data_IF_518102022787
#
_entry.id   IF_518102022787
#
_cell.length_a   1.000
_cell.length_b   1.000
_cell.length_c   1.000
_cell.angle_alpha   90.00
_cell.angle_beta   90.00
_cell.angle_gamma   90.00
#
_symmetry.space_group_name_H-M   'P 1'
#
loop_
_entity.id
_entity.type
_entity.pdbx_description
1 polymer ?
#
# COMPACT_ATOMS: atom_id res chain seq x y z
N UNK A 1 4.21 2.61 -7.55
CA UNK A 1 4.05 1.91 -7.46
C UNK A 1 4.23 0.22 -6.70
N UNK A 2 3.11 -0.15 -5.40
CA UNK A 2 3.78 -1.32 -4.27
C UNK A 2 2.91 -2.86 -5.06
N UNK A 3 3.48 -3.67 -4.78
CA UNK A 3 2.82 -5.12 -5.11
C UNK A 3 3.04 -5.62 -3.88
N UNK A 4 2.35 -6.73 -3.06
CA UNK A 4 2.54 -7.60 -1.94
C UNK A 4 1.99 -8.99 -2.59
N UNK A 5 2.74 -9.80 -1.97
CA UNK A 5 2.63 -11.28 -2.93
C UNK A 5 3.02 -12.39 -1.54
N UNK A 6 3.10 -13.24 -0.87
CA UNK A 6 2.79 -14.13 -0.68
C UNK A 6 3.61 -15.36 -0.31
N UNK A 7 5.10 -15.22 0.16
CA UNK A 7 6.24 -16.55 0.04
C UNK A 7 5.70 -17.84 0.17
N UNK A 8 5.98 -18.34 -0.98
CA UNK A 8 5.31 -19.78 -1.05
C UNK A 8 6.56 -20.64 -1.07
N UNK A 9 8.54 -20.24 -1.98
CA UNK A 9 8.81 -21.14 -2.00
C UNK A 9 10.43 -19.65 -1.52
N UNK A 10 11.12 -19.99 -0.14
CA UNK A 10 11.53 -18.99 0.26
C UNK A 10 13.45 -19.28 -0.79
N UNK A 11 13.51 -20.55 -1.27
CA UNK A 11 14.66 -20.97 -2.39
C UNK A 11 14.56 -19.65 -3.27
N UNK A 12 13.71 -19.19 -3.61
CA UNK A 12 13.49 -18.30 -5.28
C UNK A 12 14.25 -16.97 -4.09
N UNK A 13 14.00 -16.48 -3.15
CA UNK A 13 14.56 -15.23 -2.59
C UNK A 13 16.41 -15.09 -2.31
N UNK A 14 16.56 -16.88 -2.03
CA UNK A 14 18.25 -16.85 -1.26
C UNK A 14 18.85 -16.94 -2.63
N UNK A 15 18.21 -18.10 -3.69
CA UNK A 15 19.05 -17.93 -5.15
C UNK A 15 19.63 -16.91 -5.66
N UNK A 16 18.94 -15.56 -5.29
CA UNK A 16 18.85 -14.32 -6.27
C UNK A 16 19.85 -13.48 -5.21
N UNK A 17 20.21 -13.58 -4.08
CA UNK A 17 21.07 -13.04 -2.82
C UNK A 17 22.72 -13.64 -3.39
N UNK A 18 22.29 -14.38 -4.45
CA UNK A 18 24.18 -15.16 -4.58
C UNK A 18 24.63 -15.03 -5.89
N UNK A 19 25.01 -14.06 -6.32
CA UNK A 19 26.15 -13.31 -7.49
C UNK A 19 26.61 -12.04 -7.07
N UNK A 20 27.97 -12.47 -6.06
CA UNK A 20 29.47 -12.43 -6.74
C UNK A 20 30.38 -11.47 -6.69
N UNK A 21 31.39 -11.56 -6.12
CA UNK A 21 32.43 -10.78 -6.02
C UNK A 21 33.46 -9.69 -6.94
N UNK A 22 33.07 -9.89 -8.16
CA UNK A 22 33.68 -8.75 -9.21
C UNK A 22 33.07 -8.06 -10.49
N UNK A 23 31.71 -8.34 -10.60
CA UNK A 23 31.27 -7.68 -11.63
C UNK A 23 29.93 -7.09 -10.85
N UNK A 24 29.39 -5.86 -11.90
CA UNK A 24 28.19 -4.82 -11.12
C UNK A 24 27.04 -5.30 -11.32
N UNK A 25 26.63 -6.51 -10.22
CA UNK A 25 25.44 -7.42 -10.67
C UNK A 25 23.83 -7.00 -10.99
N UNK A 26 23.31 -7.08 -11.45
CA UNK A 26 21.53 -6.60 -11.07
C UNK A 26 20.97 -6.15 -9.76
N UNK A 27 22.10 -7.20 -8.58
CA UNK A 27 21.57 -6.79 -7.42
C UNK A 27 22.17 -6.37 -6.68
N UNK A 28 22.00 -5.55 -5.59
CA UNK A 28 22.87 -4.86 -4.43
C UNK A 28 23.14 -5.89 -3.02
N UNK A 29 23.50 -6.06 -2.22
CA UNK A 29 23.40 -6.77 -0.72
C UNK A 29 22.40 -6.59 -0.59
N UNK A 30 21.72 -7.31 0.06
CA UNK A 30 20.48 -6.94 0.87
C UNK A 30 20.84 -6.98 2.31
N UNK A 31 20.17 -5.62 3.21
CA UNK A 31 20.32 -5.42 4.62
C UNK A 31 18.98 -5.90 5.78
N UNK A 32 19.10 -6.58 6.51
CA UNK A 32 18.05 -6.65 7.41
C UNK A 32 17.73 -5.39 8.18
N UNK A 33 16.12 -5.73 8.60
CA UNK A 33 15.36 -4.09 8.93
C UNK A 33 14.19 -4.72 9.72
N UNK A 34 14.26 -3.86 10.44
CA UNK A 34 12.87 -4.08 11.40
C UNK A 34 13.37 -3.70 12.77
N UNK A 35 12.29 -3.70 13.77
CA UNK A 35 12.34 -3.57 15.63
C UNK A 35 13.15 -4.61 15.81
N UNK A 36 12.25 -6.01 15.02
CA UNK A 36 12.47 -7.31 15.93
C UNK A 36 14.70 -7.34 15.39
N UNK A 37 14.90 -7.13 14.68
CA UNK A 37 15.93 -7.39 14.16
C UNK A 37 17.12 -6.20 14.54
N UNK A 38 16.47 -5.41 14.73
CA UNK A 38 17.21 -4.20 15.93
C UNK A 38 17.35 -4.90 16.98
N UNK A 39 16.72 -5.68 17.68
CA UNK A 39 16.43 -6.03 19.28
C UNK A 39 17.51 -7.43 18.64
N UNK A 40 17.70 -7.82 17.50
CA UNK A 40 18.97 -9.38 17.59
C UNK A 40 20.17 -8.42 16.95
N UNK A 41 20.16 -7.28 17.27
CA UNK A 41 21.60 -6.46 16.37
C UNK A 41 21.78 -6.74 15.39
N UNK A 42 21.09 -6.64 14.13
CA UNK A 42 21.04 -7.37 13.12
C UNK A 42 20.66 -6.23 11.72
N UNK A 43 19.71 -5.24 12.20
CA UNK A 43 19.06 -4.07 11.60
C UNK A 43 20.66 -3.58 11.21
N UNK A 44 20.62 -3.25 9.68
CA UNK A 44 21.27 -3.12 8.83
C UNK A 44 22.49 -3.86 8.52
N UNK A 45 22.44 -4.89 8.99
CA UNK A 45 23.95 -5.76 8.85
C UNK A 45 23.40 -6.07 7.06
N UNK A 46 23.98 -6.76 6.57
CA UNK A 46 24.09 -7.15 5.49
C UNK A 46 23.27 -8.92 5.63
N UNK A 47 22.50 -9.08 4.87
CA UNK A 47 21.90 -10.36 4.82
C UNK A 47 22.53 -11.61 4.71
N UNK A 48 23.21 -12.37 5.85
CA UNK A 48 23.35 -13.86 5.83
C UNK A 48 22.66 -14.78 5.13
N UNK A 49 23.28 -15.49 4.47
CA UNK A 49 22.02 -16.94 4.05
C UNK A 49 21.50 -17.69 5.38
N UNK A 50 22.25 -18.13 6.41
CA UNK A 50 22.21 -18.96 7.14
C UNK A 50 21.58 -18.04 8.26
N UNK A 51 21.08 -16.57 8.20
CA UNK A 51 20.31 -15.96 9.45
C UNK A 51 19.10 -15.88 8.29
N UNK A 52 19.20 -15.93 6.93
CA UNK A 52 17.36 -15.44 6.52
C UNK A 52 16.96 -16.66 6.22
N UNK A 53 17.79 -17.62 5.85
CA UNK A 53 17.41 -19.33 6.05
C UNK A 53 16.17 -19.44 7.37
N UNK A 54 17.07 -18.72 8.37
CA UNK A 54 16.58 -19.38 10.07
C UNK A 54 15.01 -18.27 10.33
N UNK A 55 15.56 -17.33 9.72
CA UNK A 55 14.01 -16.40 9.81
C UNK A 55 12.84 -17.00 8.88
N UNK A 56 13.48 -17.21 7.38
CA UNK A 56 12.03 -18.00 6.50
C UNK A 56 11.85 -19.78 7.42
N UNK A 57 12.25 -20.29 7.83
CA UNK A 57 12.11 -21.37 8.23
C UNK A 57 11.60 -21.59 9.89
N UNK A 58 11.24 -20.65 10.54
CA UNK A 58 10.16 -20.08 11.20
C UNK A 58 8.29 -20.09 10.96
N UNK A 59 8.57 -19.50 9.77
CA UNK A 59 7.58 -19.86 9.05
C UNK A 59 6.82 -21.39 8.07
N UNK A 60 7.73 -22.37 8.35
CA UNK A 60 7.44 -23.70 7.42
C UNK A 60 6.87 -24.55 7.68
N UNK A 61 6.61 -24.99 9.16
CA UNK A 61 5.14 -25.43 10.11
C UNK A 61 3.93 -24.78 9.86
N UNK A 62 3.65 -23.21 9.49
CA UNK A 62 2.31 -22.74 9.16
C UNK A 62 2.05 -22.52 7.70
N UNK A 63 2.78 -23.20 6.90
CA UNK A 63 2.72 -22.79 5.29
C UNK A 63 2.61 -21.49 5.19
N UNK A 64 3.49 -20.61 6.09
CA UNK A 64 3.48 -19.24 5.65
C UNK A 64 4.88 -18.37 6.33
N UNK A 65 5.79 -18.45 5.14
CA UNK A 65 7.06 -18.32 5.00
C UNK A 65 7.44 -16.61 5.26
N UNK A 66 5.75 -15.80 5.32
CA UNK A 66 6.59 -14.50 4.95
C UNK A 66 5.73 -13.17 3.77
N UNK A 67 5.38 -12.39 4.16
CA UNK A 67 5.16 -11.84 2.25
C UNK A 67 6.10 -10.64 1.99
N UNK A 68 6.07 -10.73 0.49
CA UNK A 68 7.42 -9.90 -0.12
C UNK A 68 6.49 -8.63 -0.38
N UNK A 69 7.06 -7.50 -0.78
CA UNK A 69 6.80 -6.37 -1.30
C UNK A 69 7.37 -5.76 -1.70
N UNK A 70 7.14 -5.33 -3.11
CA UNK A 70 7.90 -5.18 -4.15
C UNK A 70 7.21 -3.23 -4.37
N UNK A 71 8.10 -2.12 -3.56
CA UNK A 71 8.04 -0.93 -4.15
C UNK A 71 8.96 -0.46 -5.82
N UNK A 72 8.41 -0.16 -6.52
CA UNK A 72 9.28 0.80 -7.46
C UNK A 72 8.81 2.12 -7.77
N UNK A 73 10.10 2.90 -8.22
CA UNK A 73 9.71 4.30 -8.48
C UNK A 73 9.11 4.36 -10.02
N UNK A 74 8.29 5.37 -10.15
CA UNK A 74 8.06 5.36 -11.27
C UNK A 74 9.30 5.35 -12.41
N UNK A 75 8.69 5.02 -13.48
CA UNK A 75 9.82 4.35 -14.78
C UNK A 75 10.88 5.47 -15.30
N UNK A 76 10.15 6.55 -15.46
CA UNK A 76 11.36 8.27 -15.25
C UNK A 76 12.00 8.39 -14.47
N UNK A 77 11.74 7.94 -13.22
CA UNK A 77 12.81 8.21 -12.32
C UNK A 77 14.04 6.96 -12.27
N UNK A 78 13.61 6.13 -13.16
CA UNK A 78 15.03 4.82 -12.78
C UNK A 78 15.55 5.51 -14.28
N UNK A 79 14.63 5.63 -15.16
CA UNK A 79 15.40 6.34 -16.50
C UNK A 79 16.38 6.84 -16.57
N UNK A 80 15.68 8.38 -15.97
CA UNK A 80 16.85 9.32 -15.22
C UNK A 80 18.25 8.90 -14.15
N UNK A 81 17.92 8.26 -13.81
CA UNK A 81 19.21 7.86 -12.53
C UNK A 81 19.82 6.90 -13.39
N UNK A 82 19.22 5.89 -14.37
CA UNK A 82 20.79 5.38 -15.57
C UNK A 82 21.20 6.10 -16.00
N UNK A 83 20.54 7.36 -16.83
CA UNK A 83 21.32 8.11 -17.34
C UNK A 83 22.34 9.36 -16.84
N UNK A 84 22.42 9.51 -15.61
CA UNK A 84 22.94 9.94 -14.72
C UNK A 84 24.10 9.98 -14.85
N UNK A 85 25.15 10.57 -14.41
CA UNK A 85 26.76 10.59 -14.08
C UNK A 85 27.12 9.45 -13.03
N UNK A 86 27.71 9.34 -12.52
CA UNK A 86 28.02 8.23 -11.69
C UNK A 86 27.72 9.16 -10.44
N UNK A 87 28.31 10.35 -10.37
CA UNK A 87 27.84 11.29 -9.37
C UNK A 87 26.60 11.32 -8.66
N UNK A 88 25.83 11.91 -9.58
CA UNK A 88 24.07 12.34 -9.41
C UNK A 88 22.94 10.94 -9.05
N UNK A 89 24.15 9.84 -10.34
CA UNK A 89 23.14 8.56 -9.93
C UNK A 89 23.54 7.72 -8.50
N UNK A 90 24.68 8.31 -7.91
CA UNK A 90 24.47 8.07 -6.30
C UNK A 90 23.90 8.59 -5.93
N UNK A 91 23.54 10.02 -5.53
CA UNK A 91 22.23 10.54 -5.15
C UNK A 91 20.51 10.25 -5.64
N UNK A 92 20.37 9.97 -6.66
CA UNK A 92 19.06 9.14 -6.99
C UNK A 92 18.98 7.39 -5.72
N UNK A 93 20.50 6.79 -5.82
CA UNK A 93 20.05 5.65 -5.12
C UNK A 93 20.06 6.31 -3.98
N UNK A 94 20.68 7.09 -3.24
CA UNK A 94 20.09 7.51 -2.44
C UNK A 94 19.01 8.05 -1.62
N UNK A 95 18.25 8.84 -2.49
CA UNK A 95 16.88 9.39 -2.58
C UNK A 95 15.98 7.66 -2.32
N UNK A 96 16.43 6.99 -3.45
CA UNK A 96 15.59 5.09 -3.45
C UNK A 96 15.28 4.60 -1.86
N UNK A 97 17.03 4.72 -1.49
CA UNK A 97 17.50 4.73 0.02
C UNK A 97 16.55 4.90 1.17
N UNK A 98 16.37 6.15 1.40
CA UNK A 98 15.75 7.25 2.26
C UNK A 98 13.99 6.64 2.06
N UNK A 99 12.99 6.40 1.05
CA UNK A 99 12.05 6.13 0.42
C UNK A 99 12.10 4.78 1.11
N UNK A 100 13.05 3.92 0.80
CA UNK A 100 12.70 2.72 0.77
C UNK A 100 12.66 2.46 2.97
N UNK A 101 13.78 3.02 3.40
CA UNK A 101 13.96 3.37 4.89
C UNK A 101 12.07 3.69 5.36
N UNK A 102 11.65 5.12 4.76
CA UNK A 102 10.31 5.30 5.48
C UNK A 102 9.22 4.00 5.21
N UNK A 103 9.57 3.33 4.12
CA UNK A 103 8.39 2.49 4.23
C UNK A 103 8.76 1.45 4.81
N UNK A 104 9.68 0.73 5.37
CA UNK A 104 10.01 0.02 6.11
C UNK A 104 9.52 0.49 7.13
N UNK A 105 10.01 1.64 7.62
CA UNK A 105 9.03 1.96 9.10
C UNK A 105 7.11 1.80 8.87
N UNK A 106 6.94 2.34 7.75
CA UNK A 106 5.21 2.40 7.56
C UNK A 106 4.88 0.80 7.72
N UNK A 107 5.86 -0.32 7.43
CA UNK A 107 5.29 -1.40 7.28
C UNK A 107 5.71 -1.54 8.84
N UNK A 108 5.89 -1.80 9.42
CA UNK A 108 6.01 -1.99 10.87
C UNK A 108 5.18 -1.33 11.31
N UNK A 109 4.47 0.08 11.49
CA UNK A 109 4.03 0.35 12.01
C UNK A 109 2.16 0.58 11.80
N UNK A 110 2.56 -0.65 10.60
CA UNK A 110 0.85 -1.12 10.23
C UNK A 110 0.95 -2.55 9.99
N UNK A 111 1.76 -3.33 10.63
CA UNK A 111 2.20 -4.74 11.00
C UNK A 111 1.16 -5.59 11.97
N UNK A 112 -0.10 -6.02 11.57
CA UNK A 112 -0.69 -6.44 13.00
C UNK A 112 -0.94 -8.23 12.77
N UNK A 113 -1.40 -8.39 13.78
CA UNK A 113 -1.21 -9.90 14.07
C UNK A 113 -3.09 -10.41 14.55
N UNK A 114 -3.48 -11.76 14.72
CA UNK A 114 -4.53 -11.99 14.95
C UNK A 114 -4.80 -12.34 16.40
N UNK A 115 -5.36 -11.82 17.87
CA UNK A 115 -5.39 -12.49 18.97
C UNK A 115 -6.80 -12.93 19.26
N UNK A 116 -6.87 -14.12 19.61
CA UNK A 116 -8.46 -14.95 19.59
C UNK A 116 -8.09 -15.19 21.09
N UNK A 117 -8.97 -14.57 22.45
CA UNK A 117 -9.58 -14.66 23.32
C UNK A 117 -10.46 -15.13 23.99
N UNK A 118 -11.10 -16.07 24.62
CA UNK A 118 -12.31 -16.52 24.99
C UNK A 118 -13.31 -16.19 23.79
N UNK A 119 -12.98 -16.95 22.66
CA UNK A 119 -13.71 -16.88 21.71
C UNK A 119 -14.02 -15.40 20.77
N UNK A 120 -13.32 -14.43 21.11
CA UNK A 120 -13.29 -13.24 20.82
C UNK A 120 -12.02 -12.76 20.07
N UNK A 121 -12.14 -12.73 18.55
CA UNK A 121 -10.69 -12.37 17.65
C UNK A 121 -10.85 -11.12 17.61
N UNK A 122 -9.23 -10.60 17.95
CA UNK A 122 -9.55 -9.13 17.25
C UNK A 122 -7.79 -9.17 16.47
N UNK A 123 -7.72 -8.03 16.19
CA UNK A 123 -6.11 -7.56 15.59
C UNK A 123 -5.37 -6.84 16.27
N UNK A 124 -4.13 -6.96 16.40
CA UNK A 124 -3.28 -6.42 17.73
C UNK A 124 -2.24 -5.74 16.64
N UNK A 125 -1.58 -4.72 17.35
CA UNK A 125 -0.72 -3.64 16.29
C UNK A 125 0.98 -4.80 17.32
N UNK A 126 1.98 -5.34 15.96
CA UNK A 126 2.94 -5.79 16.72
C UNK A 126 3.90 -4.92 17.30
N UNK A 127 4.52 -5.46 18.05
CA UNK A 127 5.43 -4.70 19.07
C UNK A 127 6.53 -4.77 17.92
N UNK A 128 7.17 -5.53 17.46
CA UNK A 128 8.46 -5.44 16.62
C UNK A 128 8.38 -6.46 15.42
N UNK A 129 8.89 -6.23 14.15
CA UNK A 129 8.34 -6.74 12.90
C UNK A 129 10.02 -6.99 12.51
N UNK A 130 10.23 -8.21 12.00
CA UNK A 130 11.77 -8.39 11.05
C UNK A 130 11.63 -8.44 9.96
N UNK A 131 12.63 -7.81 9.31
CA UNK A 131 12.56 -7.96 7.56
C UNK A 131 13.96 -7.55 7.08
N UNK A 132 13.67 -8.14 5.55
CA UNK A 132 15.02 -7.76 4.55
C UNK A 132 15.03 -7.48 3.53
N UNK A 133 15.50 -6.29 3.02
CA UNK A 133 15.08 -5.41 1.38
C UNK A 133 16.41 -5.95 0.78
N UNK A 134 16.31 -6.11 -0.48
CA UNK A 134 17.11 -6.13 -1.75
C UNK A 134 17.34 -5.07 -2.62
N UNK A 135 18.14 -4.26 -2.65
CA UNK A 135 17.68 -3.35 -4.63
C UNK A 135 18.00 -4.04 -5.61
N UNK A 136 16.92 -4.13 -6.78
CA UNK A 136 17.45 -4.90 -8.04
C UNK A 136 17.50 -3.65 -9.01
N UNK A 137 18.36 -3.88 -10.54
CA UNK A 137 18.26 -2.91 -11.67
C UNK A 137 17.57 -3.37 -12.78
N UNK A 138 17.02 -4.54 -12.81
CA UNK A 138 16.55 -5.13 -14.09
C UNK A 138 15.40 -5.38 -13.94
N UNK A 139 14.25 -5.26 -14.92
CA UNK A 139 13.38 -5.58 -15.53
C UNK A 139 13.46 -7.69 -15.65
N UNK A 140 12.67 -8.00 -15.55
CA UNK A 140 12.46 -9.39 -16.34
C UNK A 140 12.94 -9.64 -17.65
N UNK A 141 13.77 -10.33 -18.65
CA UNK A 141 14.37 -9.86 -19.94
C UNK A 141 12.77 -10.65 -20.60
N UNK A 142 12.76 -9.82 -21.49
CA UNK A 142 11.81 -10.27 -22.86
C UNK A 142 12.26 -10.18 -23.93
N UNK A 143 12.01 -11.27 -24.45
CA UNK A 143 12.74 -11.80 -26.21
C UNK A 143 11.88 -10.56 -27.33
N UNK A 144 13.01 -10.22 -27.60
CA UNK A 144 12.92 -9.20 -28.63
C UNK A 144 13.93 -9.49 -30.37
N UNK A 145 13.33 -10.09 -30.83
CA UNK A 145 14.02 -10.42 -32.31
C UNK A 145 14.64 -11.57 -32.08
N UNK A 146 14.97 -12.13 -31.17
CA UNK A 146 15.51 -13.74 -30.72
C UNK A 146 16.26 -13.12 -29.84
N UNK A 147 16.68 -11.64 -29.38
CA UNK A 147 17.84 -11.35 -28.32
C UNK A 147 17.01 -11.12 -27.34
N UNK A 148 17.42 -11.70 -25.94
CA UNK A 148 17.10 -11.84 -24.63
C UNK A 148 16.98 -10.05 -24.16
N UNK A 149 16.03 -9.17 -24.03
CA UNK A 149 15.95 -7.48 -23.96
C UNK A 149 15.60 -7.11 -22.11
N UNK A 150 16.90 -6.90 -21.58
CA UNK A 150 16.20 -6.42 -20.40
C UNK A 150 16.39 -4.81 -20.05
N UNK A 151 14.84 -4.43 -19.21
CA UNK A 151 14.76 -2.58 -19.09
C UNK A 151 15.45 -2.80 -17.52
N UNK A 152 15.95 -1.55 -17.69
CA UNK A 152 16.19 -0.29 -16.61
C UNK A 152 14.97 -0.43 -15.76
N UNK A 153 14.86 -0.78 -14.63
CA UNK A 153 14.04 -1.49 -13.34
C UNK A 153 14.43 -1.20 -12.12
N UNK A 154 14.97 0.64 -11.33
CA UNK A 154 14.83 0.47 -10.31
C UNK A 154 13.48 -0.61 -9.11
N UNK A 155 13.68 -1.36 -8.27
CA UNK A 155 12.90 -1.26 -7.22
C UNK A 155 13.53 -2.55 -6.29
N UNK A 156 12.54 -2.34 -5.06
CA UNK A 156 13.06 -3.21 -3.57
C UNK A 156 12.59 -4.24 -3.84
N UNK A 157 12.65 -5.28 -3.26
CA UNK A 157 12.39 -6.56 -2.55
C UNK A 157 12.19 -6.54 -0.81
N UNK A 158 10.93 -6.27 -0.50
CA UNK A 158 11.17 -6.38 0.96
C UNK A 158 10.17 -7.63 1.48
N UNK A 159 11.08 -8.60 2.03
CA UNK A 159 11.10 -9.45 2.56
C UNK A 159 10.33 -9.25 4.40
N UNK A 160 8.91 -9.49 4.41
CA UNK A 160 8.45 -9.57 5.78
C UNK A 160 8.38 -10.66 6.37
N UNK A 161 9.49 -11.18 7.33
CA UNK A 161 9.01 -12.74 7.88
C UNK A 161 8.07 -12.78 8.46
N UNK A 162 7.67 -14.43 8.71
CA UNK A 162 6.10 -14.65 9.02
C UNK A 162 6.03 -14.22 10.31
N UNK A 163 6.76 -14.02 11.20
CA UNK A 163 6.70 -14.11 12.73
C UNK A 163 7.28 -13.02 13.16
N UNK A 164 5.84 -12.20 13.90
CA UNK A 164 6.29 -10.86 14.99
C UNK A 164 6.48 -11.29 16.09
N UNK A 165 6.79 -10.37 17.06
CA UNK A 165 6.30 -10.09 18.50
C UNK A 165 5.29 -9.42 18.69
N UNK A 166 4.44 -10.05 19.40
CA UNK A 166 3.48 -9.36 20.22
C UNK A 166 3.51 -8.57 21.55
N UNK A 167 2.95 -7.17 21.72
CA UNK A 167 2.73 -6.51 23.03
C UNK A 167 2.38 -7.28 24.21
N UNK A 168 2.12 -8.72 23.98
CA UNK A 168 2.53 -9.96 24.77
C UNK A 168 3.78 -10.53 24.96
N UNK A 169 4.64 -10.18 23.96
CA UNK A 169 6.01 -10.42 24.19
C UNK A 169 6.26 -12.07 23.31
N UNK A 170 4.95 -12.19 23.14
CA UNK A 170 4.88 -13.90 22.35
C UNK A 170 5.35 -13.57 20.71
N UNK A 171 5.83 -14.59 20.16
CA UNK A 171 5.71 -14.76 18.98
C UNK A 171 3.92 -14.94 18.47
N UNK A 172 3.86 -14.17 17.22
CA UNK A 172 2.56 -14.34 16.31
C UNK A 172 2.67 -14.24 14.86
N UNK A 173 2.09 -15.08 14.43
CA UNK A 173 2.04 -15.01 12.63
C UNK A 173 1.46 -13.77 12.33
N UNK A 174 1.66 -12.70 11.68
CA UNK A 174 1.25 -11.30 11.27
C UNK A 174 0.15 -11.94 10.17
N UNK A 175 -0.59 -10.48 10.03
CA UNK A 175 -1.73 -10.60 9.04
C UNK A 175 -1.61 -9.96 7.79
N UNK A 176 -0.07 -9.39 7.60
CA UNK A 176 0.01 -8.38 6.22
C UNK A 176 -0.59 -8.34 5.02
N UNK A 177 -0.25 -9.92 4.96
CA UNK A 177 -0.89 -9.84 3.10
C UNK A 177 -2.55 -10.04 3.81
N UNK A 178 -3.55 -9.49 4.25
CA UNK A 178 -4.81 -8.91 4.13
C UNK A 178 -4.92 -7.95 3.52
N UNK A 179 -3.88 -6.95 4.01
CA UNK A 179 -3.42 -5.75 3.25
C UNK A 179 -3.80 -5.58 1.81
N UNK A 180 -3.97 -6.95 1.06
CA UNK A 180 -4.29 -7.25 -0.54
C UNK A 180 -5.64 -7.43 -0.99
N UNK A 181 -6.08 -7.83 0.03
CA UNK A 181 -7.66 -8.25 0.12
C UNK A 181 -8.51 -6.71 0.94
N UNK A 182 -8.21 -5.99 1.31
CA UNK A 182 -8.69 -4.50 1.79
C UNK A 182 -9.56 -4.04 0.63
N UNK A 183 -10.66 -3.55 0.98
CA UNK A 183 -11.00 -2.69 0.08
C UNK A 183 -10.59 -1.30 -0.26
N UNK A 184 -10.63 -1.45 -1.62
CA UNK A 184 -9.49 -0.28 -2.46
C UNK A 184 -7.91 -0.08 -1.75
N UNK A 185 -7.43 -1.14 -1.38
CA UNK A 185 -6.26 -1.33 -0.80
C UNK A 185 -5.74 -0.58 -0.32
N UNK A 186 -6.71 0.36 1.27
CA UNK A 186 -5.99 1.17 1.52
C UNK A 186 -4.60 1.10 2.07
N UNK A 187 -4.40 0.42 2.70
CA UNK A 187 -2.67 -0.60 3.05
C UNK A 187 -1.88 0.02 1.98
N UNK A 188 -1.64 -0.70 1.06
CA UNK A 188 -0.98 -0.70 -0.03
C UNK A 188 -0.47 0.77 -0.23
N UNK A 189 -1.99 1.44 -0.75
CA UNK A 189 -1.93 2.80 -0.95
C UNK A 189 -1.22 3.89 0.05
N UNK A 190 -1.49 3.59 1.33
CA UNK A 190 -0.59 4.11 2.25
C UNK A 190 1.30 4.50 2.34
N UNK A 191 1.20 2.79 2.08
CA UNK A 191 2.25 2.42 1.72
C UNK A 191 3.12 2.99 0.62
N UNK A 192 2.55 3.32 -0.90
CA UNK A 192 2.52 3.41 -1.83
C UNK A 192 3.26 5.07 -2.01
N UNK A 193 2.08 5.79 -1.56
CA UNK A 193 2.37 7.42 -1.09
C UNK A 193 3.52 7.84 -0.13
N UNK A 194 3.90 6.77 0.93
CA UNK A 194 4.84 6.96 1.80
C UNK A 194 6.13 6.78 0.77
N UNK A 195 6.23 6.19 -0.18
CA UNK A 195 7.58 5.97 -0.80
C UNK A 195 6.97 7.18 -2.05
N UNK A 196 6.49 7.01 -2.65
CA UNK A 196 6.84 8.11 -3.21
C UNK A 196 6.80 9.44 -3.15
N UNK A 197 6.16 9.84 -1.96
CA UNK A 197 6.23 11.14 -1.62
C UNK A 197 7.80 11.24 -1.05
N UNK A 198 8.30 10.56 -0.20
CA UNK A 198 9.79 10.64 0.08
C UNK A 198 10.98 11.17 -1.53
N UNK A 199 10.18 9.90 -2.11
CA UNK A 199 11.49 10.25 -3.74
C UNK A 199 10.62 11.64 -4.21
N UNK A 200 9.52 11.93 -4.01
CA UNK A 200 9.34 13.30 -5.35
C UNK A 200 10.04 14.50 -4.10
N UNK A 201 10.00 14.87 -2.99
CA UNK A 201 10.90 15.88 -1.92
C UNK A 201 12.00 15.40 -2.39
N UNK A 202 12.85 14.33 -2.42
CA UNK A 202 14.46 14.64 -2.30
C UNK A 202 14.61 14.61 -3.89
N UNK A 203 13.61 14.41 -4.79
CA UNK A 203 13.96 14.96 -6.30
C UNK A 203 13.89 16.64 -6.61
N UNK A 204 13.09 17.15 -5.95
CA UNK A 204 12.20 18.36 -5.79
C UNK A 204 13.60 19.35 -5.11
N UNK A 205 14.66 18.75 -4.16
CA UNK A 205 15.77 19.30 -3.21
C UNK A 205 16.60 19.27 -4.25
N UNK A 206 16.87 18.55 -5.59
CA UNK A 206 18.00 18.67 -6.19
C UNK A 206 17.54 19.33 -7.48
N UNK A 207 16.43 19.56 -7.67
CA UNK A 207 15.97 20.83 -8.61
C UNK A 207 15.17 20.08 -10.02
N UNK A 208 14.70 18.87 -9.89
CA UNK A 208 13.48 18.22 -10.86
C UNK A 208 12.17 18.43 -10.15
N UNK A 209 11.58 18.46 -11.97
CA UNK A 209 9.85 19.25 -11.56
C UNK A 209 9.47 18.04 -11.25
N UNK A 210 8.48 17.75 -10.81
CA UNK A 210 7.71 16.28 -10.95
C UNK A 210 6.05 17.44 -11.13
N UNK A 211 5.41 16.67 -12.07
CA UNK A 211 3.95 16.39 -12.69
C UNK A 211 3.33 15.50 -12.00
N UNK A 212 1.88 15.76 -11.63
CA UNK A 212 0.82 14.79 -11.47
C UNK A 212 0.63 13.64 -12.54
N UNK A 213 1.25 12.32 -11.52
CA UNK A 213 0.66 10.77 -12.62
C UNK A 213 -0.55 10.62 -12.56
N UNK A 214 -0.44 9.33 -13.25
CA UNK A 214 -1.83 8.21 -12.57
C UNK A 214 -1.94 7.95 -11.14
N UNK A 215 -3.23 7.45 -11.21
CA UNK A 215 -3.01 6.72 -9.74
C UNK A 215 -2.39 7.68 -8.34
N UNK A 216 -2.61 8.72 -8.68
CA UNK A 216 -1.59 9.81 -6.99
C UNK A 216 -0.16 9.36 -7.52
N UNK A 217 0.21 8.87 -8.46
CA UNK A 217 1.61 8.33 -9.04
C UNK A 217 2.24 10.22 -9.37
N UNK A 218 3.69 10.31 -9.50
CA UNK A 218 3.91 11.73 -9.85
C UNK A 218 4.82 11.26 -11.35
N UNK A 219 5.06 12.24 -12.31
CA UNK A 219 6.33 11.96 -13.11
C UNK A 219 7.06 13.13 -13.50
N UNK A 220 8.28 13.00 -13.84
CA UNK A 220 9.54 13.98 -13.78
C UNK A 220 9.21 15.27 -15.10
N UNK A 221 9.14 16.16 -14.69
CA UNK A 221 8.87 16.86 -16.29
C UNK A 221 10.56 16.73 -16.78
N UNK A 222 10.51 16.45 -18.33
CA UNK A 222 11.48 16.90 -19.30
C UNK A 222 12.43 14.90 -19.56
N UNK A 223 11.41 14.05 -18.71
CA UNK A 223 11.73 12.66 -19.24
C UNK A 223 10.03 12.49 -20.45
N UNK A 224 10.54 12.18 -21.43
CA UNK A 224 9.41 12.37 -22.35
C UNK A 224 8.69 10.83 -21.92
N UNK A 225 7.51 10.68 -22.40
CA UNK A 225 6.71 9.38 -22.39
C UNK A 225 7.42 8.58 -23.45
N UNK A 226 7.86 8.80 -24.58
CA UNK A 226 8.49 7.63 -26.01
C UNK A 226 9.68 7.17 -24.62
N UNK A 227 10.39 7.81 -24.12
CA UNK A 227 11.71 7.36 -23.43
C UNK A 227 11.19 6.27 -22.10
N UNK A 228 10.26 6.64 -21.71
CA UNK A 228 9.68 5.87 -20.21
C UNK A 228 9.05 4.75 -20.97
N UNK A 229 8.37 4.57 -22.34
CA UNK A 229 7.70 3.39 -22.82
C UNK A 229 8.74 2.52 -23.60
N UNK A 230 9.63 2.71 -23.94
CA UNK A 230 11.26 1.95 -24.22
C UNK A 230 11.38 1.28 -23.53
N UNK A 231 11.85 1.73 -22.56
CA UNK A 231 11.95 0.79 -21.09
C UNK A 231 10.95 0.25 -19.97
N UNK A 232 9.70 -0.08 -21.10
CA UNK A 232 8.42 -0.76 -20.60
C UNK A 232 7.59 -1.49 -21.20
N UNK A 233 9.02 -2.54 -22.07
CA UNK A 233 8.81 -3.61 -22.57
C UNK A 233 8.07 -4.55 -22.13
N UNK A 234 8.16 -5.00 -21.02
CA UNK A 234 7.81 -6.06 -19.93
C UNK A 234 5.91 -5.73 -20.27
N UNK A 235 5.71 -4.25 -20.16
CA UNK A 235 4.18 -3.49 -20.08
C UNK A 235 3.46 -3.93 -21.52
N UNK A 236 4.17 -3.45 -22.42
CA UNK A 236 3.84 -3.62 -23.80
C UNK A 236 3.63 -5.16 -23.94
N UNK A 237 4.32 -6.15 -23.58
CA UNK A 237 4.55 -7.50 -23.90
C UNK A 237 2.55 -7.88 -23.61
N UNK A 238 2.84 -7.68 -22.28
CA UNK A 238 1.48 -7.74 -21.07
C UNK A 238 0.04 -7.31 -21.97
N UNK A 239 0.46 -5.93 -22.03
CA UNK A 239 -0.95 -5.55 -23.08
C UNK A 239 -0.93 -5.86 -24.60
N UNK A 240 -0.48 -6.45 -25.25
CA UNK A 240 -0.24 -7.02 -26.38
C UNK A 240 -0.96 -8.40 -26.30
N UNK A 241 -0.64 -9.36 -24.87
CA UNK A 241 -1.27 -10.37 -24.90
C UNK A 241 -2.68 -10.33 -24.05
N UNK A 242 -3.46 -9.45 -23.12
CA UNK A 242 -4.55 -9.26 -22.81
C UNK A 242 -5.29 -7.93 -23.09
N UNK A 243 -4.86 -7.34 -23.90
CA UNK A 243 -5.72 -5.88 -24.16
C UNK A 243 -5.14 -4.80 -23.18
N UNK A 244 -5.27 -3.65 -23.53
CA UNK A 244 -5.02 -2.45 -22.33
C UNK A 244 -6.28 -2.21 -22.08
N UNK A 245 -7.48 -2.57 -21.72
CA UNK A 245 -9.10 -2.45 -21.16
C UNK A 245 -9.03 -3.83 -19.76
N UNK A 246 -8.09 -5.06 -20.52
CA UNK A 246 -8.16 -6.34 -19.34
C UNK A 246 -7.59 -5.63 -17.77
N UNK A 247 -9.12 -6.35 -17.53
CA UNK A 247 -8.88 -6.40 -15.64
C UNK A 247 -7.37 -6.90 -15.42
N UNK A 248 -7.04 -6.05 -13.61
CA UNK A 248 -5.78 -5.94 -13.34
C UNK A 248 -5.76 -7.57 -12.72
N UNK A 249 -6.64 -8.57 -12.46
CA UNK A 249 -6.22 -9.70 -12.50
C UNK A 249 -5.74 -10.83 -13.42
N UNK A 250 -6.24 -10.24 -14.71
CA UNK A 250 -6.05 -10.63 -15.98
C UNK A 250 -4.20 -10.58 -16.74
N UNK A 251 -4.22 -9.18 -16.31
CA UNK A 251 -3.33 -8.39 -16.88
C UNK A 251 -2.05 -8.94 -15.80
N UNK A 252 -2.48 -9.44 -13.80
CA UNK A 252 -1.02 -10.10 -13.63
C UNK A 252 -0.89 -11.72 -14.13
N UNK A 253 -2.13 -12.32 -14.49
CA UNK A 253 -1.69 -13.40 -14.94
C UNK A 253 -1.28 -13.86 -15.47
N UNK A 254 -1.01 -12.93 -16.76
CA UNK A 254 -0.27 -12.95 -17.76
C UNK A 254 0.95 -12.04 -17.71
N UNK A 255 0.62 -11.19 -16.83
CA UNK A 255 2.70 -11.05 -16.31
C UNK A 255 3.19 -12.37 -15.32
N UNK A 256 2.82 -13.29 -15.09
CA UNK A 256 3.37 -14.54 -14.44
C UNK A 256 3.41 -15.71 -15.95
N UNK A 257 2.51 -15.92 -16.76
CA UNK A 257 2.93 -17.21 -17.64
C UNK A 257 3.82 -16.16 -19.18
N UNK A 258 3.98 -15.18 -19.20
CA UNK A 258 4.58 -14.79 -20.12
C UNK A 258 6.26 -14.15 -19.97
N UNK A 259 6.53 -14.72 -18.39
CA UNK A 259 7.71 -14.61 -17.43
C UNK A 259 8.74 -14.87 -17.98
N UNK A 260 10.08 -14.89 -18.79
CA UNK A 260 10.91 -15.47 -18.52
C UNK A 260 11.55 -16.14 -17.33
N UNK A 261 12.87 -16.94 -17.31
CA UNK A 261 13.14 -17.26 -16.04
C UNK A 261 14.27 -15.87 -15.96
N UNK A 262 14.11 -15.59 -14.44
CA UNK A 262 15.62 -14.67 -13.83
C UNK A 262 17.06 -15.02 -14.37
N UNK A 263 17.67 -14.79 -15.11
CA UNK A 263 19.20 -15.09 -15.71
C UNK A 263 20.14 -13.73 -14.77
N UNK A 264 21.20 -14.23 -14.76
CA UNK A 264 21.97 -13.18 -13.86
C UNK A 264 22.23 -12.17 -15.12
N UNK A 265 22.50 -11.09 -14.82
CA UNK A 265 22.67 -9.63 -15.43
C UNK A 265 24.14 -8.45 -15.32
N UNK A 266 24.95 -8.85 -15.98
CA UNK A 266 25.84 -7.84 -15.84
C UNK A 266 25.65 -6.15 -15.82
N UNK A 267 25.46 -5.60 -15.33
CA UNK A 267 24.84 -4.05 -15.62
C UNK A 267 25.99 -3.39 -16.20
N UNK A 268 27.13 -3.64 -15.84
CA UNK A 268 28.34 -2.99 -16.93
C UNK A 268 28.22 -3.26 -18.59
N UNK A 269 27.43 -4.20 -18.92
CA UNK A 269 27.25 -4.88 -20.25
C UNK A 269 25.76 -3.84 -20.78
N UNK A 270 24.56 -3.96 -19.76
CA UNK A 270 23.23 -3.36 -19.92
C UNK A 270 22.99 -1.77 -19.95
N UNK A 271 24.22 -1.30 -19.13
CA UNK A 271 24.01 0.28 -19.26
C UNK A 271 24.30 1.09 -20.37
N UNK A 272 25.42 0.75 -21.22
CA UNK A 272 26.00 0.77 -22.36
C UNK A 272 24.92 0.65 -24.02
N UNK A 273 23.70 -0.62 -23.50
CA UNK A 273 22.39 -0.91 -24.13
C UNK A 273 21.75 0.79 -24.25
N UNK A 274 21.33 0.45 -22.68
CA UNK A 274 20.63 1.07 -22.32
C UNK A 274 20.84 3.04 -22.99
N UNK A 275 22.10 3.36 -22.91
CA UNK A 275 22.33 4.64 -23.46
C UNK A 275 21.68 4.83 -24.76
N UNK A 276 22.17 3.85 -25.30
CA UNK A 276 22.08 3.57 -27.08
C UNK A 276 20.46 4.03 -27.50
N UNK A 277 19.42 3.11 -26.76
CA UNK A 277 18.03 3.19 -26.62
C UNK A 277 18.04 4.84 -26.24
N UNK A 278 18.28 5.26 -25.31
CA UNK A 278 17.97 6.76 -24.66
C UNK A 278 18.46 7.46 -25.91
N UNK A 279 20.08 7.52 -26.29
CA UNK A 279 20.50 8.36 -27.58
C UNK A 279 19.75 8.42 -28.80
N UNK A 280 19.22 7.19 -29.18
CA UNK A 280 18.32 7.05 -30.12
C UNK A 280 16.93 8.01 -29.70
N UNK A 281 16.21 8.19 -29.11
CA UNK A 281 15.32 8.84 -28.79
C UNK A 281 15.58 10.43 -27.89
N UNK A 282 16.81 10.58 -28.12
CA UNK A 282 17.12 12.32 -28.27
C UNK A 282 17.74 12.54 -26.62
N UNK A 283 17.53 11.54 -25.73
CA UNK A 283 17.62 11.54 -24.43
C UNK A 283 19.08 11.55 -23.54
N UNK A 284 19.75 12.40 -23.94
CA UNK A 284 21.09 12.33 -23.68
C UNK A 284 21.58 12.86 -22.48
N UNK A 285 23.09 12.79 -22.06
CA UNK A 285 22.95 13.37 -20.39
C UNK A 285 22.95 14.52 -20.54
N UNK A 286 24.12 15.47 -21.21
CA UNK A 286 23.54 16.77 -21.11
C UNK A 286 22.12 17.29 -21.52
N UNK A 287 21.05 16.49 -21.34
CA UNK A 287 19.78 16.94 -21.05
C UNK A 287 19.39 16.51 -19.59
N UNK A 288 20.26 16.16 -18.50
CA UNK A 288 19.34 16.11 -17.53
C UNK A 288 19.46 17.04 -16.49
N UNK A 289 20.67 18.16 -17.12
CA UNK A 289 21.11 19.40 -16.00
C UNK A 289 19.84 20.13 -16.42
N UNK A 290 19.62 20.50 -18.04
CA UNK A 290 18.59 21.02 -18.89
C UNK A 290 17.33 20.92 -18.32
N UNK A 291 16.72 19.71 -17.76
CA UNK A 291 15.44 19.62 -17.21
C UNK A 291 14.99 19.90 -15.84
N UNK A 292 15.92 20.34 -14.91
CA UNK A 292 16.01 21.02 -13.87
C UNK A 292 14.84 22.27 -13.86
N UNK A 293 14.36 22.86 -12.90
CA UNK A 293 13.82 23.65 -12.18
C UNK A 293 13.21 24.04 -11.18
N UNK A 294 12.10 25.17 -11.15
CA UNK A 294 11.52 25.60 -10.26
C UNK A 294 9.84 24.67 -10.01
N UNK A 295 9.88 24.12 -9.12
CA UNK A 295 8.69 23.47 -8.88
C UNK A 295 7.13 24.39 -8.31
N UNK A 296 6.53 24.18 -9.34
CA UNK A 296 5.15 25.09 -9.16
C UNK A 296 3.83 24.20 -8.36
N UNK A 297 3.10 24.78 -7.50
CA UNK A 297 2.32 24.39 -6.81
C UNK A 297 1.04 23.81 -7.66
N UNK A 298 0.84 22.50 -7.43
CA UNK A 298 -0.21 22.04 -8.02
C UNK A 298 -1.08 20.38 -7.55
N UNK A 299 -0.92 21.16 -5.95
CA UNK A 299 -1.83 20.52 -4.78
C UNK A 299 -3.36 20.53 -5.12
N UNK A 300 -4.33 19.55 -4.72
CA UNK A 300 -5.47 19.49 -5.14
C UNK A 300 -6.40 20.40 -3.33
N UNK A 301 -7.18 20.85 -3.68
CA UNK A 301 -7.85 21.22 -1.99
C UNK A 301 -8.61 19.97 -1.81
N UNK A 302 -9.36 19.78 -0.45
CA UNK A 302 -9.81 18.62 0.51
C UNK A 302 -11.32 18.67 -0.82
N UNK A 303 -11.74 19.90 -1.10
CA UNK A 303 -12.96 19.67 -1.93
C UNK A 303 -12.75 18.79 -3.39
N UNK A 304 -11.77 18.99 -3.77
CA UNK A 304 -11.37 17.85 -5.08
C UNK A 304 -10.88 16.50 -4.84
N UNK A 305 -10.20 16.44 -3.85
CA UNK A 305 -10.00 15.62 -3.16
C UNK A 305 -10.83 14.59 -3.06
N UNK A 306 -11.63 14.60 -2.49
CA UNK A 306 -12.93 14.21 -1.52
C UNK A 306 -13.88 14.29 -1.84
N UNK A 307 -14.27 13.56 -3.53
CA UNK A 307 -15.71 14.57 -4.28
C UNK A 307 -16.88 13.46 -3.46
N UNK A 308 -16.48 12.64 -3.70
CA UNK A 308 -17.34 11.44 -3.75
C UNK A 308 -17.31 10.20 -2.40
N UNK A 309 -16.70 10.74 -1.12
CA UNK A 309 -16.47 10.20 -0.24
C UNK A 309 -17.35 10.26 0.87
N UNK A 310 -18.15 9.85 1.14
CA UNK A 310 -18.90 10.18 2.45
C UNK A 310 -18.69 9.69 3.76
N UNK A 311 -17.55 8.85 3.74
CA UNK A 311 -16.62 8.55 4.71
C UNK A 311 -15.58 8.38 4.66
N UNK A 312 -14.67 8.51 5.65
CA UNK A 312 -13.19 8.95 4.78
C UNK A 312 -12.16 8.22 6.33
N UNK A 313 -11.65 6.97 5.85
CA UNK A 313 -10.90 6.61 7.14
C UNK A 313 -9.63 7.41 7.37
N UNK A 314 -8.99 6.81 8.31
CA UNK A 314 -8.05 7.99 9.11
C UNK A 314 -6.77 7.62 7.87
N UNK A 315 -6.75 6.44 7.18
CA UNK A 315 -5.58 5.87 6.69
C UNK A 315 -5.63 6.91 5.43
N UNK A 316 -6.81 6.61 4.87
CA UNK A 316 -7.38 7.83 2.94
C UNK A 316 -6.88 8.54 3.52
N UNK A 317 -7.16 9.34 4.44
CA UNK A 317 -6.89 10.79 4.51
C UNK A 317 -5.12 11.41 4.62
N UNK A 318 -4.70 10.47 5.30
CA UNK A 318 -3.27 10.72 5.82
C UNK A 318 -2.56 10.24 4.00
N UNK A 319 -2.92 9.33 3.74
CA UNK A 319 -2.84 8.45 2.07
C UNK A 319 -2.67 9.83 1.18
N UNK A 320 -4.11 10.59 1.46
CA UNK A 320 -4.50 11.82 0.25
C UNK A 320 -3.37 13.04 0.75
N UNK A 321 -3.32 13.00 1.73
CA UNK A 321 -2.47 14.33 2.24
C UNK A 321 -1.11 14.40 1.86
N UNK A 322 -0.86 12.79 1.88
CA UNK A 322 0.71 12.75 1.04
C UNK A 322 1.12 12.55 0.28
N UNK A 323 -0.32 12.44 -1.02
CA UNK A 323 -0.31 12.49 -2.19
C UNK A 323 -0.71 14.29 -2.65
N UNK A 324 -0.99 14.61 -2.28
CA UNK A 324 -1.27 16.32 -2.40
C UNK A 324 -0.22 17.06 -1.96
N UNK A 325 0.69 16.83 -0.78
CA UNK A 325 1.96 17.38 -0.28
C UNK A 325 2.78 17.21 -0.86
N UNK A 326 3.13 16.03 -2.57
CA UNK A 326 4.50 16.27 -3.37
C UNK A 326 4.09 17.61 -3.77
N UNK A 327 2.61 18.10 -4.31
CA UNK A 327 2.68 18.85 -5.20
C UNK A 327 2.46 20.27 -4.28
N UNK A 328 2.70 20.52 -3.15
CA UNK A 328 2.72 21.80 -2.42
C UNK A 328 3.65 22.10 -2.19
N UNK A 329 3.89 23.53 -1.59
CA UNK A 329 4.84 24.36 -0.78
C UNK A 329 4.05 24.15 0.65
N UNK A 330 3.29 23.70 0.99
CA UNK A 330 2.89 22.87 2.52
C UNK A 330 4.09 21.68 2.73
N UNK A 331 4.50 21.11 4.06
CA UNK A 331 4.30 19.85 4.56
C UNK A 331 3.12 19.03 4.44
N UNK A 332 3.48 17.61 4.68
CA UNK A 332 2.59 16.72 4.63
C UNK A 332 1.45 16.97 5.79
N UNK A 333 2.43 17.48 7.18
CA UNK A 333 1.77 17.61 9.11
C UNK A 333 0.75 18.91 8.49
N UNK A 334 1.22 20.31 7.77
CA UNK A 334 0.16 21.18 7.24
C UNK A 334 -1.06 20.61 6.78
N UNK A 335 -0.36 19.77 5.32
CA UNK A 335 -1.79 19.21 4.14
C UNK A 335 -2.75 18.81 5.03
N UNK A 336 -1.83 17.47 5.95
CA UNK A 336 -3.11 16.85 6.75
C UNK A 336 -3.71 17.94 7.82
N UNK A 337 -3.54 19.32 8.70
CA UNK A 337 -4.11 19.68 9.35
C UNK A 337 -5.25 20.62 8.61
N UNK A 338 -4.92 21.01 7.37
CA UNK A 338 -5.42 21.50 6.41
C UNK A 338 -7.03 20.68 6.30
N UNK A 339 -6.69 18.95 5.90
CA UNK A 339 -7.58 17.95 5.82
C UNK A 339 -8.31 18.27 6.47
N UNK A 340 -7.81 17.87 8.12
CA UNK A 340 -8.52 17.49 9.04
C UNK A 340 -9.50 18.52 9.59
N UNK A 341 -8.95 20.22 9.13
CA UNK A 341 -9.89 21.05 9.58
C UNK A 341 -11.22 21.07 8.58
N UNK A 342 -11.13 20.56 7.43
CA UNK A 342 -12.19 20.40 6.68
C UNK A 342 -13.41 19.61 6.73
N UNK A 343 -12.84 18.63 7.50
CA UNK A 343 -13.63 17.58 8.00
C UNK A 343 -14.81 17.96 8.80
N UNK A 344 -15.40 18.63 8.45
CA UNK A 344 -16.29 19.74 9.21
C UNK A 344 -17.30 18.86 10.60
N UNK A 345 -16.93 18.26 11.77
CA UNK A 345 -17.40 17.70 12.81
C UNK A 345 -18.60 16.53 12.34
N UNK A 346 -18.06 15.39 11.94
CA UNK A 346 -18.69 14.27 12.29
C UNK A 346 -17.64 12.32 12.70
N UNK A 347 -16.82 12.83 13.77
CA UNK A 347 -16.21 11.74 14.00
C UNK A 347 -17.01 10.61 14.45
N UNK A 348 -17.32 9.42 13.16
CA UNK A 348 -18.04 8.50 13.44
C UNK A 348 -17.17 6.85 14.37
N UNK A 349 -15.87 7.25 14.42
CA UNK A 349 -15.30 6.85 15.52
C UNK A 349 -13.56 6.81 15.71
N UNK A 350 -13.22 6.11 16.03
CA UNK A 350 -11.71 5.97 16.25
C UNK A 350 -10.46 6.37 14.98
N UNK A 351 -11.08 5.73 13.65
CA UNK A 351 -10.46 5.62 12.79
C UNK A 351 -11.53 6.00 11.47
N UNK A 352 -12.28 6.64 11.57
CA UNK A 352 -13.19 6.96 10.48
C UNK A 352 -13.65 8.66 10.54
N UNK A 353 -14.27 9.30 9.65
CA UNK A 353 -14.40 10.72 9.53
C UNK A 353 -15.88 10.67 8.61
N UNK A 354 -16.86 12.02 9.14
CA UNK A 354 -18.00 11.76 8.05
C UNK A 354 -17.20 12.96 7.02
N UNK A 355 -17.19 13.26 5.69
CA UNK A 355 -17.14 13.96 5.16
C UNK A 355 -18.55 15.18 4.88
N UNK A 356 -18.93 16.13 5.93
CA UNK A 356 -20.08 16.67 5.49
C UNK A 356 -20.42 17.64 4.59
N UNK A 357 -19.29 17.59 3.63
CA UNK A 357 -19.71 18.64 2.51
C UNK A 357 -20.13 17.46 0.91
N UNK A 358 -20.21 15.95 1.14
CA UNK A 358 -20.68 15.31 0.59
C UNK A 358 -22.47 15.42 0.67
N UNK A 359 -23.01 14.93 -0.60
CA UNK A 359 -24.32 15.31 -0.61
C UNK A 359 -25.45 14.02 -0.14
N UNK A 360 -24.46 12.88 -0.21
CA UNK A 360 -24.94 11.41 0.82
C UNK A 360 -24.49 11.75 2.30
N UNK A 361 -23.99 12.53 2.92
CA UNK A 361 -23.30 12.63 4.06
C UNK A 361 -24.39 13.77 5.25
N UNK A 362 -25.27 14.78 4.22
CA UNK A 362 -26.02 15.73 4.96
C UNK A 362 -27.51 14.70 5.59
N UNK A 363 -27.17 13.74 4.48
CA UNK A 363 -28.95 12.74 5.13
C UNK A 363 -28.24 11.78 7.13
N UNK A 364 -27.09 11.69 6.58
CA UNK A 364 -26.57 11.15 8.00
C UNK A 364 -26.49 12.17 9.17
N UNK A 365 -25.91 13.04 8.87
CA UNK A 365 -25.55 14.35 9.90
C UNK A 365 -27.23 14.66 10.05
N UNK A 366 -28.22 14.75 9.23
CA UNK A 366 -29.37 15.19 10.05
C UNK A 366 -29.96 14.32 10.36
N UNK A 367 -29.62 12.83 10.28
CA UNK A 367 -30.07 11.72 11.42
C UNK A 367 -29.01 11.73 12.39
N UNK A 368 -27.93 12.04 12.76
CA UNK A 368 -27.12 12.31 13.89
C UNK A 368 -27.52 13.46 14.88
N UNK A 369 -27.97 14.36 14.02
CA UNK A 369 -28.34 15.55 14.98
C UNK A 369 -29.79 16.18 14.75
N UNK A 370 -30.54 15.40 15.00
CA UNK A 370 -32.16 16.02 14.38
C UNK A 370 -33.03 14.78 15.54
N UNK A 371 -33.28 14.92 16.70
CA UNK A 371 -33.93 14.38 17.30
C UNK A 371 -35.51 13.95 16.95
N UNK A 372 -35.73 13.90 15.86
CA UNK A 372 -37.23 13.28 15.60
C UNK A 372 -37.13 12.42 13.99
N UNK A 373 -37.08 11.19 14.29
CA UNK A 373 -36.88 10.00 12.97
C UNK A 373 -38.79 10.25 12.97
N UNK A 374 -39.05 10.14 12.04
CA UNK A 374 -40.14 9.52 11.05
C UNK A 374 -39.17 8.30 10.50
N UNK A 375 -40.20 7.01 10.82
CA UNK A 375 -39.35 5.56 10.62
C UNK A 375 -38.88 5.64 8.94
N UNK A 376 -37.86 5.21 8.62
CA UNK A 376 -37.27 4.61 7.09
C UNK A 376 -38.15 3.62 7.18
N UNK A 377 -39.32 3.61 5.87
CA UNK A 377 -39.81 2.43 5.09
C UNK A 377 -39.23 1.86 4.14
N UNK A 378 -39.03 0.27 5.10
CA UNK A 378 -38.06 -0.36 4.09
C UNK A 378 -38.48 -1.16 3.11
N UNK A 379 -37.84 -0.60 1.52
CA UNK A 379 -37.93 -0.58 0.45
C UNK A 379 -37.95 -1.96 0.09
N UNK A 380 -39.15 -2.94 0.75
CA UNK A 380 -39.04 -4.21 -0.29
C UNK A 380 -38.50 -4.15 -1.85
N UNK A 381 -37.31 -4.30 -2.01
CA UNK A 381 -37.37 -5.04 -3.69
C UNK A 381 -37.05 -6.33 -3.66
N UNK A 382 -37.86 -7.24 -4.44
CA UNK A 382 -37.94 -8.52 -4.43
C UNK A 382 -36.77 -8.97 -5.73
N UNK A 383 -35.77 -9.57 -5.78
CA UNK A 383 -35.03 -10.31 -6.27
C UNK A 383 -34.12 -11.09 -6.48
N UNK A 384 -34.12 -12.21 -6.39
CA UNK A 384 -32.38 -13.25 -6.60
C UNK A 384 -31.17 -13.42 -5.86
N UNK A 385 -31.32 -13.91 -5.02
CA UNK A 385 -30.44 -15.05 -4.85
C UNK A 385 -28.97 -14.05 -4.18
N UNK A 386 -28.73 -12.55 -2.95
CA UNK A 386 -28.00 -12.21 -2.62
C UNK A 386 -26.86 -13.38 -2.02
N UNK A 387 -25.54 -13.09 -2.10
CA UNK A 387 -24.06 -13.95 -1.33
C UNK A 387 -24.54 -13.58 0.12
N UNK A 388 -23.90 -14.27 0.79
CA UNK A 388 -24.21 -14.54 2.29
C UNK A 388 -23.41 -13.33 3.05
N UNK A 389 -21.84 -13.18 2.24
CA UNK A 389 -21.34 -11.80 2.80
C UNK A 389 -22.14 -10.29 2.91
N UNK A 390 -22.90 -9.90 1.46
CA UNK A 390 -24.19 -8.67 1.24
C UNK A 390 -24.87 -8.99 2.11
N UNK A 391 -25.19 -9.85 2.95
CA UNK A 391 -26.35 -9.84 3.64
C UNK A 391 -26.51 -9.79 4.94
N UNK A 392 -24.45 -10.21 5.04
CA UNK A 392 -24.18 -9.54 6.43
C UNK A 392 -24.02 -8.69 6.72
N UNK A 393 -23.03 -7.55 5.45
CA UNK A 393 -23.03 -6.06 5.34
C UNK A 393 -24.40 -5.34 5.65
N UNK A 394 -25.35 -6.18 5.52
CA UNK A 394 -26.60 -5.25 5.28
C UNK A 394 -26.50 -5.49 6.44
N UNK A 395 -27.19 -6.31 7.42
CA UNK A 395 -27.08 -6.74 8.41
C UNK A 395 -26.02 -5.80 9.77
N UNK A 396 -25.14 -5.60 9.12
CA UNK A 396 -24.18 -5.13 9.66
C UNK A 396 -24.06 -3.38 9.83
N UNK A 397 -24.91 -2.77 8.85
CA UNK A 397 -25.43 -1.56 8.61
C UNK A 397 -26.40 -1.13 9.61
N UNK A 398 -27.05 -2.08 8.75
CA UNK A 398 -28.83 -1.98 10.27
C UNK A 398 -28.61 -2.03 12.03
N UNK A 399 -27.92 -3.16 12.05
CA UNK A 399 -27.23 -2.99 13.76
C UNK A 399 -25.93 -1.72 14.03
N UNK A 400 -25.58 -1.08 13.09
CA UNK A 400 -24.58 0.09 13.47
C UNK A 400 -25.87 1.60 13.21
N UNK A 401 -26.99 1.19 12.66
CA UNK A 401 -28.00 2.38 12.12
C UNK A 401 -28.61 2.29 14.23
N UNK A 402 -29.47 0.51 14.20
CA UNK A 402 -30.07 0.62 15.06
C UNK A 402 -29.56 0.98 16.62
N UNK A 403 -28.36 0.72 17.12
CA UNK A 403 -27.16 0.75 18.01
C UNK A 403 -26.56 2.89 18.15
N UNK A 404 -27.06 3.33 16.80
CA UNK A 404 -26.61 4.55 16.50
C UNK A 404 -28.04 5.62 17.27
N UNK A 405 -29.12 4.76 17.36
CA UNK A 405 -30.67 5.41 17.51
C UNK A 405 -30.78 5.19 19.01
N UNK A 406 -30.09 3.84 19.60
CA UNK A 406 -30.01 3.77 20.63
C UNK A 406 -29.46 4.67 21.66
N UNK A 407 -28.21 4.82 20.91
CA UNK A 407 -27.00 5.47 21.79
C UNK A 407 -27.58 7.35 21.74
N UNK A 408 -28.23 7.60 20.30
CA UNK A 408 -28.80 9.39 20.70
C UNK A 408 -30.38 8.88 21.33
N UNK A 409 -30.89 7.84 21.69
CA UNK A 409 -31.88 8.22 22.74
C UNK A 409 -31.34 8.07 24.29
N UNK A 410 -30.49 7.14 24.69
CA UNK A 410 -29.60 7.56 25.85
C UNK A 410 -29.45 8.99 25.92
N UNK A 411 -28.57 9.24 24.87
CA UNK A 411 -27.74 10.65 25.18
C UNK A 411 -28.72 11.83 25.28
N UNK A 412 -30.07 11.85 24.81
CA UNK A 412 -30.97 12.33 24.46
C UNK A 412 -31.55 12.61 25.57
N UNK A 413 -32.10 11.88 26.65
CA UNK A 413 -32.13 11.61 28.49
C UNK A 413 -31.39 11.83 29.16
N UNK A 414 -29.74 11.98 28.72
CA UNK A 414 -28.85 13.15 29.53
C UNK A 414 -29.31 14.75 29.91
N UNK A 415 -29.59 15.24 29.52
CA UNK A 415 -30.56 16.68 28.89
C UNK A 415 -30.80 16.97 30.77
N UNK A 416 -31.77 15.82 31.59
CA UNK A 416 -32.55 15.69 33.00
C UNK A 416 -31.95 15.19 34.10
N UNK A 417 -31.38 14.49 34.09
CA UNK A 417 -30.78 14.40 35.15
C UNK A 417 -29.13 13.67 35.43
N UNK A 418 -28.53 14.07 36.22
CA UNK A 418 -27.09 13.09 36.27
C UNK A 418 -26.88 11.74 37.60
N UNK A 419 -26.54 10.83 36.75
CA UNK A 419 -25.65 9.67 38.01
C UNK A 419 -25.73 8.86 37.61
N UNK A 420 -27.10 8.00 37.19
CA UNK A 420 -27.90 6.69 36.72
C UNK A 420 -27.67 6.22 35.41
N UNK A 421 -27.40 7.30 34.45
CA UNK A 421 -27.46 6.97 32.91
C UNK A 421 -25.55 6.07 31.95
N UNK A 422 -24.80 6.54 33.23
CA UNK A 422 -23.69 6.42 32.29
C UNK A 422 -23.17 5.26 32.17
N UNK A 423 -23.96 4.41 33.45
CA UNK A 423 -23.88 2.86 33.18
C UNK A 423 -24.87 2.25 31.99
N UNK A 424 -25.88 2.76 31.72
CA UNK A 424 -26.69 2.19 30.75
C UNK A 424 -26.30 2.48 29.00
N UNK A 425 -25.74 3.90 28.87
CA UNK A 425 -24.95 4.19 27.98
C UNK A 425 -23.43 3.24 27.72
N UNK A 426 -22.58 2.82 28.67
CA UNK A 426 -21.51 2.08 28.92
C UNK A 426 -21.93 0.43 28.41
N UNK A 427 -23.25 0.05 28.89
CA UNK A 427 -23.72 -1.26 28.92
C UNK A 427 -24.44 -0.90 26.59
N UNK A 428 -24.91 -0.18 26.70
CA UNK A 428 -25.47 0.04 25.27
C UNK A 428 -24.26 -0.26 24.12
N UNK A 429 -22.95 0.80 24.45
CA UNK A 429 -21.68 0.45 23.39
C UNK A 429 -21.09 -0.44 23.53
N UNK A 430 -21.16 -1.15 24.74
CA UNK A 430 -20.46 -2.52 24.96
C UNK A 430 -21.31 -3.77 23.96
N UNK A 431 -22.49 -3.59 24.38
CA UNK A 431 -23.18 -4.72 23.14
C UNK A 431 -23.22 -4.47 22.04
N UNK A 432 -23.60 -2.93 21.89
CA UNK A 432 -23.26 -2.99 20.37
C UNK A 432 -21.67 -2.89 19.85
N UNK A 433 -20.47 -3.28 20.58
CA UNK A 433 -19.05 -3.36 19.94
C UNK A 433 -19.55 -5.18 20.03
N UNK A 434 -20.09 -5.93 21.10
CA UNK A 434 -20.26 -7.03 20.88
C UNK A 434 -20.67 -8.04 19.32
N UNK A 435 -21.92 -7.10 19.65
CA UNK A 435 -22.95 -7.32 18.00
C UNK A 435 -22.03 -7.37 16.81
N UNK A 436 -21.31 -6.03 16.98
CA UNK A 436 -20.30 -5.62 15.57
C UNK A 436 -19.66 -6.43 15.27
N UNK A 437 -18.55 -6.97 16.51
CA UNK A 437 -17.58 -7.91 16.49
C UNK A 437 -17.90 -9.24 15.62
N UNK A 438 -18.98 -10.09 16.48
CA UNK A 438 -19.72 -10.85 15.45
C UNK A 438 -20.05 -11.27 14.22
N UNK A 439 -20.69 -9.68 13.74
CA UNK A 439 -20.86 -10.15 12.39
C UNK A 439 -20.45 -9.81 11.46
N UNK A 440 -18.74 -8.85 11.96
CA UNK A 440 -17.65 -8.62 11.25
C UNK A 440 -16.61 -9.93 11.43
N UNK A 441 -16.78 -10.93 12.37
CA UNK A 441 -16.32 -12.17 12.16
C UNK A 441 -16.88 -13.05 11.26
N UNK A 442 -18.48 -13.15 11.05
CA UNK A 442 -19.37 -13.92 10.43
C UNK A 442 -18.80 -13.28 8.98
N UNK A 443 -18.96 -11.90 8.68
CA UNK A 443 -18.71 -11.48 7.46
C UNK A 443 -17.25 -11.92 6.67
N UNK A 444 -16.16 -12.18 7.71
CA UNK A 444 -14.89 -12.32 7.12
C UNK A 444 -15.23 -13.80 7.17
N UNK A 445 -15.45 -14.80 7.16
CA UNK A 445 -15.93 -15.96 7.06
C UNK A 445 -16.95 -16.71 5.80
N UNK A 446 -17.99 -15.38 5.45
CA UNK A 446 -18.86 -15.53 4.46
C UNK A 446 -17.84 -15.46 3.25
N UNK A 447 -16.92 -14.29 3.51
CA UNK A 447 -16.00 -14.14 2.06
C UNK A 447 -15.16 -14.76 2.23
N UNK A 448 -14.03 -15.36 3.16
CA UNK A 448 -13.78 -16.65 2.70
C UNK A 448 -14.19 -17.68 1.94
N UNK A 449 -15.56 -17.99 2.79
CA UNK A 449 -16.46 -19.30 1.97
C UNK A 449 -16.43 -19.05 0.57
N UNK A 450 -16.92 -17.70 0.08
CA UNK A 450 -17.40 -17.72 -1.10
C UNK A 450 -16.12 -17.14 -2.25
N UNK A 451 -14.84 -16.82 -1.61
CA UNK A 451 -14.03 -17.02 -1.85
C UNK A 451 -13.36 -18.25 -2.64
N UNK A 452 -13.79 -19.47 -1.80
CA UNK A 452 -13.28 -20.79 -1.91
C UNK A 452 -14.35 -21.60 -2.75
N UNK A 453 -15.76 -20.94 -3.20
CA UNK A 453 -16.44 -21.78 -4.28
C UNK A 453 -16.07 -21.21 -5.46
N UNK A 454 -15.63 -20.14 -5.59
CA UNK A 454 -15.13 -19.37 -6.55
C UNK A 454 -13.53 -20.03 -7.47
N UNK A 455 -13.09 -20.68 -6.55
CA UNK A 455 -11.82 -21.29 -6.66
C UNK A 455 -12.18 -23.31 -7.00
N UNK A 456 -13.44 -23.40 -6.63
CA UNK A 456 -14.03 -25.05 -7.08
C UNK A 456 -14.78 -24.64 -7.99
N UNK A 457 -15.61 -24.03 -8.71
CA UNK A 457 -16.01 -23.79 -10.36
C UNK A 457 -15.26 -23.76 -11.42
N UNK A 458 -14.14 -23.70 -11.51
CA UNK A 458 -13.07 -23.58 -12.19
C UNK A 458 -12.14 -24.26 -12.11
#
# INVERSE_FOLDING_TARGET
MIAISKINNPDYLISHTKHEYYTEGDNQEGYFAGKLCSWQKLSGKEVDRTTFERFMGYGKKEGFYGVEIDPAPPKDFTVLMERANDTDREKFLKMHKLAVQDLIKAIEENTYYRKTEKGNTRYELAKAVSMAHFTHFTSRGVEKNGVLTHDCQLHEHIVVFSRVVGKDGKYHSHTLLDAKYEKNHETLNYFDQIYQHRLAKELQKEGYVIEPGNRDSFTIKGVSKEVTEEFSTRRKKIIEKVGEDASYATKSRASLNTRNKKEYNDLGQLRPEWHKRMDSLGFTADKIGSIKGKQSNQDKAFNEVFTDKAVISKKLLKTKALAESKYSTKTYTEKLTEFHAELKLGKLGKEHYLNTNNKHSKNMDKSINGGNLKPIKGGTEKSTTLKQSDKLQASLNEIRSSYANRIAQILAKQSTKQGLETAELSKAMSDFAKAESEINTQLSQALIEESRQNDYDR
#
